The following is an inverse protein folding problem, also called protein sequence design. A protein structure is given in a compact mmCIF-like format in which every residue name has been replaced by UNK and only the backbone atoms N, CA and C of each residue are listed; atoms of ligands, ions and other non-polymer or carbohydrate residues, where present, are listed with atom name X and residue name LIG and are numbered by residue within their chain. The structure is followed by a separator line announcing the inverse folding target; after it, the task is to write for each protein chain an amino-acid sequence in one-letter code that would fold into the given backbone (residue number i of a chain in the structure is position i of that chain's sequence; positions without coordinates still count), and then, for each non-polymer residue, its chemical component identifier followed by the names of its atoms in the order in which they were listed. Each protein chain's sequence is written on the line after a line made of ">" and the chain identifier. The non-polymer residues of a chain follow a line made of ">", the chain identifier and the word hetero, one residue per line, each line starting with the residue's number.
data_IF_073089590652
#
_entry.id   IF_073089590652
#
_cell.length_a   1.000
_cell.length_b   1.000
_cell.length_c   1.000
_cell.angle_alpha   90.00
_cell.angle_beta   90.00
_cell.angle_gamma   90.00
#
_symmetry.space_group_name_H-M   'P 1'
#
loop_
_entity.id
_entity.type
_entity.pdbx_description
1 polymer ?
#
# COMPACT_ATOMS: atom_id res chain seq x y z
N UNK A 1 38.44 -7.90 17.75
CA UNK A 1 37.33 -8.33 17.24
C UNK A 1 35.52 -7.73 17.17
N UNK A 2 35.82 -6.53 16.78
CA UNK A 2 34.61 -5.41 16.55
C UNK A 2 33.56 -5.85 15.97
N UNK A 3 32.22 -6.67 16.12
CA UNK A 3 31.09 -5.91 16.19
C UNK A 3 30.83 -5.40 14.91
N UNK A 4 29.49 -5.89 13.70
CA UNK A 4 28.77 -5.37 13.09
C UNK A 4 27.38 -5.75 13.06
N UNK A 5 27.24 -4.79 13.86
CA UNK A 5 25.78 -4.63 13.93
C UNK A 5 24.97 -4.05 12.78
N UNK A 6 24.63 -4.79 12.17
CA UNK A 6 23.93 -3.99 10.75
C UNK A 6 22.41 -3.51 11.37
N UNK A 7 22.59 -2.34 11.53
CA UNK A 7 21.31 -0.98 11.98
C UNK A 7 20.80 -0.87 10.63
N UNK A 8 19.58 -2.07 11.07
CA UNK A 8 18.57 -1.44 10.01
C UNK A 8 17.72 -0.28 10.58
N UNK A 9 18.50 0.75 10.26
CA UNK A 9 17.72 2.07 10.38
C UNK A 9 16.43 2.26 9.65
N UNK A 10 15.53 2.16 10.44
CA UNK A 10 13.90 2.57 9.96
C UNK A 10 14.38 4.02 9.39
N UNK A 11 14.72 4.48 8.43
CA UNK A 11 14.68 5.78 8.03
C UNK A 11 13.09 5.84 7.32
N UNK A 12 12.79 6.69 8.15
CA UNK A 12 11.38 6.88 7.72
C UNK A 12 10.82 7.10 6.29
N UNK A 13 10.88 6.15 5.13
CA UNK A 13 10.27 6.40 3.50
C UNK A 13 9.22 6.34 3.49
N UNK A 14 8.64 7.30 2.74
CA UNK A 14 7.11 7.26 1.89
C UNK A 14 6.72 5.46 1.62
N UNK A 15 5.55 5.03 2.34
CA UNK A 15 5.46 4.10 1.77
C UNK A 15 4.38 4.13 0.51
N UNK A 16 3.94 3.35 -0.16
CA UNK A 16 3.75 3.64 -1.62
C UNK A 16 3.05 1.81 -1.95
N UNK A 17 1.71 2.28 -2.86
CA UNK A 17 1.54 0.50 -2.80
C UNK A 17 2.13 0.00 -4.56
N UNK A 18 2.61 -0.71 -4.62
CA UNK A 18 3.07 -1.30 -5.89
C UNK A 18 2.22 -2.55 -6.85
N UNK A 19 1.86 -2.93 -7.78
CA UNK A 19 1.11 -3.73 -8.33
C UNK A 19 2.03 -5.40 -7.58
N UNK A 20 1.17 -6.14 -7.84
CA UNK A 20 1.65 -7.53 -6.81
C UNK A 20 0.62 -8.69 -7.44
N UNK A 21 1.38 -9.31 -8.32
CA UNK A 21 0.39 -11.00 -8.59
C UNK A 21 -0.70 -11.23 -7.91
N UNK A 22 -0.74 -11.73 -6.25
CA UNK A 22 -1.03 -12.63 -5.46
C UNK A 22 -1.92 -11.55 -4.63
N UNK A 23 -1.52 -10.33 -4.47
CA UNK A 23 -2.52 -9.21 -3.20
C UNK A 23 -3.47 -8.19 -4.64
N UNK A 24 -3.18 -8.20 -5.82
CA UNK A 24 -2.81 -6.88 -6.67
C UNK A 24 -1.94 -6.14 -6.34
N UNK A 25 -2.35 -5.41 -5.24
CA UNK A 25 -1.42 -4.37 -4.58
C UNK A 25 -0.46 -4.79 -3.53
N UNK A 26 0.54 -4.34 -3.28
CA UNK A 26 1.60 -4.60 -2.14
C UNK A 26 2.02 -3.71 -1.61
N UNK A 27 2.27 -3.52 -0.15
CA UNK A 27 2.66 -2.31 0.50
C UNK A 27 4.08 -2.21 0.35
N UNK A 28 5.29 -1.12 -0.22
CA UNK A 28 6.49 -1.15 -0.26
C UNK A 28 6.96 0.52 0.35
N UNK A 29 7.88 0.77 0.77
CA UNK A 29 9.48 1.35 1.20
C UNK A 29 10.08 1.90 0.17
N UNK A 30 9.49 3.46 -0.22
CA UNK A 30 10.67 4.01 -1.41
C UNK A 30 12.04 4.36 -0.94
N UNK A 31 12.82 3.57 -1.32
CA UNK A 31 14.31 3.36 -0.67
C UNK A 31 15.08 4.71 -1.57
N UNK A 32 14.77 4.34 -3.06
CA UNK A 32 15.30 5.91 -3.53
C UNK A 32 14.66 6.11 -5.12
N UNK A 33 14.14 7.75 -5.87
CA UNK A 33 14.28 7.72 -7.04
C UNK A 33 15.36 7.43 -8.01
N UNK A 34 15.51 7.03 -8.56
CA UNK A 34 16.73 6.88 -9.58
C UNK A 34 16.32 7.75 -10.98
N UNK A 35 15.26 8.04 -11.16
CA UNK A 35 14.56 9.17 -12.19
C UNK A 35 13.17 9.27 -11.60
N UNK A 36 12.89 10.64 -13.25
CA UNK A 36 11.56 10.86 -12.84
C UNK A 36 10.30 9.55 -13.00
N UNK A 37 10.69 8.49 -13.70
CA UNK A 37 9.90 7.30 -13.91
C UNK A 37 10.42 6.07 -13.17
N UNK A 38 11.50 6.67 -13.24
CA UNK A 38 12.03 5.35 -12.01
C UNK A 38 11.96 4.93 -10.77
N UNK A 39 11.58 4.07 -9.97
CA UNK A 39 11.76 4.24 -8.60
C UNK A 39 11.95 2.38 -8.45
N UNK A 40 12.92 2.86 -7.04
CA UNK A 40 13.31 1.61 -5.98
C UNK A 40 12.75 1.32 -4.78
N UNK A 41 11.99 0.49 -4.29
CA UNK A 41 11.13 0.13 -3.23
C UNK A 41 11.66 -1.05 -2.56
N UNK A 42 11.70 -1.17 -1.29
CA UNK A 42 11.79 -2.26 -0.70
C UNK A 42 10.22 -3.25 -0.59
N UNK A 43 9.45 -4.23 -0.69
CA UNK A 43 8.47 -4.61 -0.13
C UNK A 43 8.45 -4.64 1.08
N UNK A 44 7.26 -4.77 1.73
CA UNK A 44 7.26 -4.76 3.53
C UNK A 44 6.01 -5.29 3.43
N UNK A 45 5.71 -5.92 4.83
CA UNK A 45 4.77 -6.23 5.16
C UNK A 45 3.53 -5.42 5.56
N UNK A 46 2.23 -5.92 5.62
CA UNK A 46 1.13 -4.93 5.25
C UNK A 46 0.51 -5.17 6.70
N UNK A 47 0.64 -6.07 7.36
CA UNK A 47 0.47 -6.33 8.93
C UNK A 47 0.77 -7.44 9.82
N UNK A 48 0.50 -7.82 10.96
CA UNK A 48 0.92 -9.46 11.50
C UNK A 48 1.04 -10.79 10.85
N UNK A 49 -0.31 -10.64 10.29
CA UNK A 49 -0.68 -11.72 9.85
C UNK A 49 0.11 -11.88 8.37
N UNK A 50 1.01 -11.32 7.97
CA UNK A 50 1.25 -11.14 6.51
C UNK A 50 3.12 -11.31 6.80
N UNK A 51 3.48 -11.74 8.00
CA UNK A 51 4.81 -11.72 9.01
C UNK A 51 5.63 -12.56 7.90
N UNK A 52 5.21 -13.74 7.56
CA UNK A 52 6.05 -14.87 6.77
C UNK A 52 5.77 -14.76 5.44
N UNK A 53 5.91 -13.74 4.45
CA UNK A 53 5.90 -13.38 2.87
C UNK A 53 7.45 -13.39 2.66
N UNK A 54 7.74 -14.45 1.93
CA UNK A 54 9.35 -14.17 1.71
C UNK A 54 9.23 -13.53 0.43
N UNK A 55 9.05 -12.73 -0.16
CA UNK A 55 9.40 -11.25 -1.00
C UNK A 55 9.04 -9.94 0.31
N UNK A 56 8.73 -9.71 1.33
CA UNK A 56 9.38 -8.81 2.29
C UNK A 56 10.65 -8.50 2.47
N UNK A 57 10.87 -7.39 2.30
CA UNK A 57 12.35 -6.91 2.24
C UNK A 57 13.28 -7.61 0.77
N UNK A 58 12.55 -7.42 -0.31
CA UNK A 58 13.24 -7.42 -1.54
C UNK A 58 12.73 -6.65 -1.97
N UNK A 59 14.48 -5.86 -2.43
CA UNK A 59 14.00 -4.70 -3.22
C UNK A 59 13.93 -4.77 -4.87
N UNK A 60 12.57 -4.23 -5.31
CA UNK A 60 12.32 -3.93 -6.91
C UNK A 60 11.97 -2.57 -7.45
N UNK A 61 12.39 -2.68 -8.59
CA UNK A 61 12.46 -1.59 -9.52
C UNK A 61 11.08 -1.55 -10.48
N UNK A 62 10.02 -0.67 -10.55
CA UNK A 62 9.53 -0.04 -10.80
C UNK A 62 9.26 0.89 -11.67
N UNK A 63 8.51 1.25 -12.66
CA UNK A 63 7.73 2.42 -13.45
C UNK A 63 7.02 2.86 -13.05
N UNK A 64 6.95 4.13 -13.04
CA UNK A 64 5.78 4.84 -12.12
C UNK A 64 4.79 4.65 -12.87
N UNK A 65 4.72 4.95 -14.09
CA UNK A 65 3.96 5.15 -14.72
C UNK A 65 2.31 4.24 -15.20
N UNK A 66 3.40 3.12 -15.11
CA UNK A 66 2.80 1.84 -14.76
C UNK A 66 2.10 1.59 -13.74
N UNK A 67 2.25 1.96 -12.68
CA UNK A 67 1.98 1.74 -11.25
C UNK A 67 0.78 3.07 -11.22
N UNK A 68 0.85 4.31 -11.46
CA UNK A 68 -0.40 5.31 -11.79
C UNK A 68 -1.22 4.95 -12.71
N UNK A 69 -0.89 4.37 -13.36
CA UNK A 69 -1.95 4.00 -14.77
C UNK A 69 -2.95 2.83 -14.53
N UNK A 70 -1.85 1.75 -13.27
CA UNK A 70 -3.04 0.75 -12.98
C UNK A 70 -3.67 1.30 -11.52
N UNK A 71 -2.86 2.39 -10.64
CA UNK A 71 -4.04 3.02 -9.39
C UNK A 71 -4.87 3.39 -10.07
N UNK A 72 -5.54 3.82 -11.41
CA UNK A 72 -6.12 5.09 -11.91
C UNK A 72 -5.93 6.70 -11.59
N UNK A 73 -4.65 6.80 -11.51
CA UNK A 73 -4.04 8.02 -11.58
C UNK A 73 -3.94 9.09 -12.60
N UNK A 74 -4.28 10.30 -12.57
CA UNK A 74 -4.55 11.26 -13.41
C UNK A 74 -3.06 11.64 -14.18
N UNK A 75 -2.34 11.78 -13.13
CA UNK A 75 -1.05 11.99 -13.44
C UNK A 75 0.21 10.87 -13.41
N UNK A 76 1.14 10.68 -14.89
CA UNK A 76 1.92 9.73 -15.14
C UNK A 76 3.10 9.79 -13.89
N UNK A 77 3.55 10.41 -12.99
CA UNK A 77 4.25 10.72 -11.80
C UNK A 77 4.19 10.57 -10.67
N UNK A 78 2.40 10.19 -10.45
CA UNK A 78 1.82 9.99 -9.26
C UNK A 78 2.19 8.87 -8.58
N UNK A 79 2.49 8.48 -7.12
CA UNK A 79 2.39 7.43 -6.69
C UNK A 79 1.43 7.19 -5.64
N UNK A 80 0.64 6.10 -5.55
CA UNK A 80 -0.55 6.31 -4.89
C UNK A 80 -0.01 5.66 -3.11
N UNK A 81 0.37 6.58 -2.75
CA UNK A 81 0.45 6.48 -1.28
C UNK A 81 -0.10 6.01 -0.57
N UNK A 82 0.65 4.96 0.54
CA UNK A 82 -0.49 4.24 1.55
C UNK A 82 -1.20 5.37 2.98
N UNK A 83 -2.13 5.21 2.89
CA UNK A 83 -3.06 5.95 3.90
C UNK A 83 -2.70 5.11 5.16
N UNK A 84 -3.18 5.73 6.45
CA UNK A 84 -2.85 5.03 7.65
C UNK A 84 -4.28 4.86 8.03
N UNK A 85 -4.53 3.35 8.02
CA UNK A 85 -5.71 2.88 8.65
C UNK A 85 -5.78 2.88 10.04
N UNK A 86 -7.15 2.98 10.74
CA UNK A 86 -7.28 2.46 11.95
C UNK A 86 -7.86 1.06 11.99
N UNK A 87 -7.25 0.20 13.11
CA UNK A 87 -8.17 -1.53 13.46
C UNK A 87 -9.27 -1.81 12.65
N UNK A 88 -9.99 -0.62 12.63
CA UNK A 88 -11.46 -1.34 11.78
C UNK A 88 -11.75 -0.35 10.33
N UNK A 89 -10.61 -0.16 9.84
CA UNK A 89 -10.90 0.72 8.84
C UNK A 89 -11.57 2.07 9.09
N UNK A 90 -12.13 2.46 7.81
CA UNK A 90 -12.93 3.57 7.72
C UNK A 90 -14.55 3.30 7.28
N UNK A 91 -15.56 3.58 7.80
CA UNK A 91 -16.45 3.29 7.05
C UNK A 91 -16.91 4.19 6.36
N UNK A 92 -16.30 5.45 6.15
CA UNK A 92 -16.37 6.42 4.83
C UNK A 92 -15.34 6.59 4.19
N UNK A 93 -14.85 6.14 3.08
CA UNK A 93 -13.82 6.31 2.14
C UNK A 93 -13.59 7.54 1.56
N UNK A 94 -14.59 8.47 1.55
CA UNK A 94 -14.39 10.11 1.70
C UNK A 94 -13.46 10.31 2.58
N UNK A 95 -13.09 10.02 3.62
CA UNK A 95 -12.27 10.69 4.57
C UNK A 95 -10.91 10.20 4.59
N UNK A 96 -10.92 9.53 3.52
CA UNK A 96 -9.16 8.93 3.34
C UNK A 96 -8.63 10.02 2.47
N UNK A 97 -7.33 10.36 3.22
CA UNK A 97 -6.55 11.73 2.65
C UNK A 97 -6.01 11.42 1.31
N UNK A 98 -5.92 10.12 1.08
CA UNK A 98 -5.62 9.92 -0.40
C UNK A 98 -6.68 8.69 -0.77
N UNK A 99 -7.36 8.66 -1.79
CA UNK A 99 -8.26 8.13 -2.31
C UNK A 99 -8.30 7.73 -3.57
N UNK A 100 -7.57 5.93 -4.14
CA UNK A 100 -7.09 5.69 -4.92
C UNK A 100 -7.48 3.91 -4.92
N UNK A 101 -7.57 3.30 -5.63
CA UNK A 101 -7.63 2.22 -5.84
C UNK A 101 -7.05 1.47 -5.14
N UNK A 102 -5.81 1.30 -4.51
CA UNK A 102 -5.34 0.20 -3.36
C UNK A 102 -5.91 0.85 -2.29
N UNK A 103 -6.13 1.78 -1.52
CA UNK A 103 -6.54 2.33 -0.63
C UNK A 103 -8.13 2.30 -0.30
N UNK A 104 -8.87 1.82 -1.29
CA UNK A 104 -10.03 1.28 -1.44
C UNK A 104 -10.43 -0.06 -0.96
N UNK A 105 -9.51 -0.72 -1.86
CA UNK A 105 -9.18 -2.10 -1.85
C UNK A 105 -8.66 -2.47 -0.41
N UNK A 106 -7.92 -2.25 -0.05
CA UNK A 106 -7.12 -2.54 1.86
C UNK A 106 -8.72 -1.99 2.78
N UNK A 107 -9.12 -1.07 2.48
CA UNK A 107 -10.01 -0.82 3.55
C UNK A 107 -10.97 -1.17 3.67
N UNK A 108 -11.64 -1.92 1.99
CA UNK A 108 -12.82 -2.74 2.37
C UNK A 108 -12.39 -4.61 2.57
N UNK A 109 -10.67 -5.03 2.38
CA UNK A 109 -10.27 -6.18 3.06
C UNK A 109 -10.31 -5.88 4.44
N UNK A 110 -10.30 -5.09 5.00
CA UNK A 110 -9.99 -4.84 6.77
C UNK A 110 -11.18 -5.13 7.46
N UNK A 111 -12.05 -4.21 6.65
CA UNK A 111 -13.08 -4.21 7.23
C UNK A 111 -14.38 -5.76 6.88
N UNK A 112 -13.88 -6.37 5.81
CA UNK A 112 -14.44 -7.53 5.58
C UNK A 112 -13.71 -8.51 6.36
N UNK A 113 -12.85 -8.53 6.48
CA UNK A 113 -11.92 -9.36 7.89
C UNK A 113 -12.58 -9.16 8.80
N UNK A 114 -13.35 -8.40 9.51
CA UNK A 114 -13.78 -7.93 10.99
C UNK A 114 -15.17 -8.29 10.28
N UNK A 115 -15.99 -8.82 9.46
CA UNK A 115 -17.06 -8.86 9.46
C UNK A 115 -18.25 -7.47 9.59
N UNK A 116 -17.37 -6.62 8.92
CA UNK A 116 -18.43 -5.21 8.56
C UNK A 116 -18.22 -4.96 7.31
N UNK A 117 -19.83 -5.49 6.64
CA UNK A 117 -20.02 -6.00 5.43
C UNK A 117 -20.60 -4.53 4.39
N UNK A 118 -20.66 -3.38 5.06
CA UNK A 118 -21.23 -2.37 4.57
C UNK A 118 -19.99 -0.94 4.74
N UNK A 119 -19.68 -0.67 3.59
CA UNK A 119 -18.56 0.73 4.07
C UNK A 119 -19.17 1.97 2.83
N UNK A 120 -19.52 2.92 3.11
CA UNK A 120 -19.94 3.96 2.36
C UNK A 120 -18.49 5.14 1.55
N UNK A 121 -18.75 5.48 0.26
CA UNK A 121 -18.18 6.23 -0.39
C UNK A 121 -18.94 7.34 -0.68
N UNK A 122 -19.09 8.36 0.28
CA UNK A 122 -19.98 9.95 0.64
C UNK A 122 -21.38 8.82 0.37
N UNK A 123 -22.27 9.29 -0.58
CA UNK A 123 -23.95 8.85 -0.79
C UNK A 123 -24.26 6.95 -1.04
N UNK A 124 -23.07 6.28 -1.27
CA UNK A 124 -22.95 5.33 -2.14
C UNK A 124 -22.51 4.27 -1.02
N UNK A 125 -23.35 2.84 -0.90
CA UNK A 125 -23.12 2.22 0.53
C UNK A 125 -22.84 1.07 -0.34
N UNK A 126 -21.39 0.04 -0.27
CA UNK A 126 -21.14 -1.30 -0.65
C UNK A 126 -21.15 -2.12 0.17
N UNK A 127 -22.04 -3.08 -0.42
CA UNK A 127 -22.22 -3.85 0.61
C UNK A 127 -21.22 -5.46 -0.11
N UNK A 128 -20.23 -6.11 0.94
CA UNK A 128 -19.50 -7.02 0.48
C UNK A 128 -20.38 -8.24 1.01
N UNK A 129 -20.30 -9.68 0.67
CA UNK A 129 -21.32 -10.85 0.63
C UNK A 129 -20.18 -11.32 1.80
N UNK A 130 -20.46 -11.22 3.20
CA UNK A 130 -19.68 -12.48 3.68
C UNK A 130 -19.18 -13.68 3.84
#
# INVERSE_FOLDING_TARGET
>A
MQRRESLSSSTGGTLVWVPHDKQVWKRAQVLQRISEFLIQVTLVADDTSDAYDPENGTVKTYDVRDIAKLAGEVSATAMPICNTFGKLGVPDMCTLNHLHEPAVLKNLQLRHSLFVPYTYTGQICIAVNP
#
